data_IF_862656022092
#
_entry.id   IF_862656022092
#
_cell.length_a   1.000
_cell.length_b   1.000
_cell.length_c   1.000
_cell.angle_alpha   90.00
_cell.angle_beta   90.00
_cell.angle_gamma   90.00
#
_symmetry.space_group_name_H-M   'P 1'
#
loop_
_entity.id
_entity.type
_entity.pdbx_description
1 polymer ?
#
# COMPACT_ATOMS: atom_id res chain seq x y z
N UNK A 1 73.63 -17.32 2.46
CA UNK A 1 71.80 -18.36 1.89
C UNK A 1 71.25 -17.69 3.37
N UNK A 2 69.87 -16.88 3.10
CA UNK A 2 68.96 -16.26 3.84
C UNK A 2 67.42 -17.04 3.25
N UNK A 3 66.91 -17.87 4.24
CA UNK A 3 65.60 -18.47 3.90
C UNK A 3 64.34 -17.78 4.19
N UNK A 4 64.25 -18.00 3.32
CA UNK A 4 62.72 -16.66 2.91
C UNK A 4 61.23 -17.51 3.38
N UNK A 5 60.10 -17.00 4.53
CA UNK A 5 59.65 -17.40 5.08
C UNK A 5 58.18 -17.77 3.96
N UNK A 6 58.02 -18.98 3.60
CA UNK A 6 56.80 -18.76 2.65
C UNK A 6 55.15 -18.79 3.84
N UNK A 7 54.76 -17.13 3.17
CA UNK A 7 53.39 -16.87 3.98
C UNK A 7 52.37 -17.53 3.00
N UNK A 8 51.76 -18.60 4.22
CA UNK A 8 50.36 -19.04 3.57
C UNK A 8 49.10 -18.26 3.85
N UNK A 9 48.95 -17.45 2.95
CA UNK A 9 47.69 -17.17 2.05
C UNK A 9 46.31 -17.84 2.62
N UNK A 10 45.59 -17.56 3.84
CA UNK A 10 44.86 -18.61 4.05
C UNK A 10 43.21 -17.53 3.44
N UNK A 11 42.93 -17.86 2.31
CA UNK A 11 41.96 -17.76 1.47
C UNK A 11 40.61 -17.86 2.51
N UNK A 12 40.00 -16.78 3.01
CA UNK A 12 39.01 -17.03 4.03
C UNK A 12 37.83 -17.21 2.81
N UNK A 13 37.01 -18.33 2.61
CA UNK A 13 36.12 -18.82 1.38
C UNK A 13 34.96 -18.25 2.28
N UNK A 14 34.27 -16.52 2.04
CA UNK A 14 33.33 -16.42 2.28
C UNK A 14 31.90 -17.42 1.81
N UNK A 15 30.98 -17.59 2.97
CA UNK A 15 29.91 -18.31 2.80
C UNK A 15 29.55 -17.76 1.55
N UNK A 16 28.92 -18.97 0.88
CA UNK A 16 28.39 -18.81 -0.79
C UNK A 16 27.01 -18.88 -0.05
N UNK A 17 26.39 -17.73 -0.58
CA UNK A 17 24.65 -17.33 -0.15
C UNK A 17 24.04 -18.24 -0.68
N UNK A 18 23.63 -19.26 -0.93
CA UNK A 18 22.80 -20.29 -0.88
C UNK A 18 21.64 -19.79 -1.68
N UNK A 19 21.74 -20.36 -3.29
CA UNK A 19 20.33 -19.90 -4.27
C UNK A 19 19.47 -19.62 -2.97
N UNK A 20 18.20 -18.13 -3.56
CA UNK A 20 17.36 -18.16 -2.88
C UNK A 20 15.96 -19.01 -3.40
N UNK A 21 15.26 -19.99 -2.34
CA UNK A 21 14.34 -20.65 -2.69
C UNK A 21 13.19 -20.75 -3.21
N UNK A 22 13.17 -21.84 -4.56
CA UNK A 22 12.40 -21.41 -5.70
C UNK A 22 10.58 -21.61 -5.12
N UNK A 23 10.15 -20.56 -5.13
CA UNK A 23 8.33 -20.74 -4.97
C UNK A 23 7.85 -19.65 -5.81
N UNK A 24 6.80 -19.59 -5.61
CA UNK A 24 5.51 -18.78 -5.89
C UNK A 24 5.12 -17.54 -4.89
N UNK A 25 4.33 -16.97 -5.06
CA UNK A 25 3.36 -15.82 -3.80
C UNK A 25 2.37 -16.63 -3.20
N UNK A 26 2.01 -17.81 -3.50
CA UNK A 26 0.59 -18.26 -2.67
C UNK A 26 0.70 -18.64 -1.60
N UNK A 27 1.88 -19.42 -1.19
CA UNK A 27 2.50 -19.55 0.65
C UNK A 27 2.40 -18.69 1.36
N UNK A 28 2.45 -17.21 0.68
CA UNK A 28 2.35 -15.69 1.36
C UNK A 28 0.77 -15.71 1.90
N UNK A 29 -0.12 -15.91 1.22
CA UNK A 29 -1.81 -15.88 1.18
C UNK A 29 -2.10 -15.68 2.41
N UNK A 30 -1.74 -16.20 3.93
CA UNK A 30 -1.98 -15.85 5.22
C UNK A 30 -1.93 -14.60 5.94
N UNK A 31 -0.93 -13.92 5.32
CA UNK A 31 -0.76 -12.19 5.55
C UNK A 31 -1.48 -11.20 4.92
N UNK A 32 -2.49 -12.08 3.79
CA UNK A 32 -3.46 -11.25 3.45
C UNK A 32 -4.39 -10.62 4.10
N UNK A 33 -5.29 -9.28 4.24
CA UNK A 33 -6.03 -8.86 4.94
C UNK A 33 -5.46 -7.82 5.90
N UNK A 34 -5.93 -7.01 7.03
CA UNK A 34 -6.42 -6.28 7.71
C UNK A 34 -5.62 -6.65 9.22
N UNK A 35 -4.34 -5.94 9.42
CA UNK A 35 -3.38 -6.08 10.40
C UNK A 35 -3.00 -4.73 11.36
N UNK A 36 -3.16 -4.77 12.62
CA UNK A 36 -2.86 -3.73 13.48
C UNK A 36 -2.25 -3.97 15.18
N UNK A 37 -1.02 -3.20 15.40
CA UNK A 37 -0.66 -3.08 16.55
C UNK A 37 -0.01 -2.43 17.02
N UNK A 38 0.77 -2.02 18.23
CA UNK A 38 1.62 -1.29 18.67
C UNK A 38 3.30 -2.07 18.66
N UNK A 39 3.97 -1.01 18.27
CA UNK A 39 5.58 -1.40 18.33
C UNK A 39 6.22 -0.38 18.81
N UNK A 40 7.74 -0.50 19.28
CA UNK A 40 8.43 0.77 19.83
C UNK A 40 8.39 2.05 19.09
N UNK A 41 7.94 1.94 17.70
CA UNK A 41 8.28 3.36 16.36
C UNK A 41 6.68 4.11 16.87
N UNK A 42 5.57 3.53 17.91
CA UNK A 42 4.38 3.78 17.76
C UNK A 42 3.50 2.44 17.23
N UNK A 43 1.92 2.93 16.84
CA UNK A 43 0.90 1.76 16.14
C UNK A 43 1.58 1.54 15.04
N UNK A 44 1.12 0.32 14.34
CA UNK A 44 1.24 0.28 12.83
C UNK A 44 -0.02 -0.35 12.48
N UNK A 45 -0.54 0.40 11.63
CA UNK A 45 -1.88 -0.58 10.87
C UNK A 45 -1.38 -0.91 9.36
N UNK A 46 -1.49 -2.09 9.04
CA UNK A 46 -1.24 -2.83 7.48
C UNK A 46 -2.13 -3.19 6.82
N UNK A 47 -2.17 -3.22 5.26
CA UNK A 47 -3.70 -4.20 4.84
C UNK A 47 -2.44 -4.16 3.65
N UNK A 48 -2.83 -5.78 3.47
CA UNK A 48 -1.94 -7.10 1.85
C UNK A 48 -3.00 -7.15 1.66
N UNK A 49 -3.12 -7.18 0.08
CA UNK A 49 -3.65 -7.64 -0.87
C UNK A 49 -3.52 -8.88 -0.80
N UNK A 50 -4.41 -9.90 -1.40
CA UNK A 50 -3.86 -11.48 -1.50
C UNK A 50 -3.33 -11.64 -2.76
N UNK A 51 -2.61 -12.71 -2.89
CA UNK A 51 -1.68 -13.05 -4.05
C UNK A 51 -2.75 -13.16 -5.05
N UNK A 52 -2.15 -12.35 -6.29
CA UNK A 52 -2.85 -12.21 -7.13
C UNK A 52 -1.44 -11.75 -9.01
N UNK A 53 -1.46 -12.05 -10.06
CA UNK A 53 -0.45 -11.64 -11.03
C UNK A 53 1.29 -11.82 -10.33
N UNK A 54 1.28 -13.04 -9.78
CA UNK A 54 2.79 -13.22 -9.05
C UNK A 54 3.18 -12.32 -7.90
N UNK A 55 2.17 -11.44 -7.76
CA UNK A 55 2.36 -10.50 -6.62
C UNK A 55 1.49 -10.42 -5.23
N UNK A 56 1.99 -9.82 -3.98
CA UNK A 56 1.38 -9.33 -2.91
C UNK A 56 1.65 -7.89 -2.69
N UNK A 57 0.73 -7.08 -2.96
CA UNK A 57 0.64 -5.40 -2.29
C UNK A 57 0.32 -4.95 -0.80
N UNK A 58 0.78 -4.30 -0.68
CA UNK A 58 0.40 -3.67 1.25
C UNK A 58 0.61 -2.25 1.23
N UNK A 59 -0.01 -1.63 2.36
CA UNK A 59 -0.24 -0.70 2.56
C UNK A 59 0.24 -0.74 4.44
N UNK A 60 1.00 0.47 4.51
CA UNK A 60 1.23 0.34 5.76
C UNK A 60 0.97 2.06 6.47
N UNK A 61 0.31 1.95 7.61
CA UNK A 61 0.21 3.77 8.37
C UNK A 61 0.92 3.77 9.69
N UNK A 62 1.72 4.31 10.18
CA UNK A 62 2.62 4.25 10.98
C UNK A 62 2.29 5.45 11.97
N UNK A 63 1.50 5.28 13.17
CA UNK A 63 0.93 6.65 14.52
C UNK A 63 1.76 6.87 15.29
N UNK A 64 1.94 7.82 15.62
CA UNK A 64 2.93 7.94 16.88
C UNK A 64 2.36 9.51 17.16
N UNK A 65 1.85 9.37 18.97
CA UNK A 65 1.58 10.82 19.46
C UNK A 65 -0.01 11.06 18.69
N UNK A 66 -0.89 10.26 18.41
CA UNK A 66 -1.90 10.43 18.09
C UNK A 66 -1.88 10.85 16.23
N UNK A 67 -0.62 11.11 15.75
CA UNK A 67 -0.60 11.72 14.59
C UNK A 67 -0.16 10.70 13.28
N UNK A 68 -0.22 10.50 12.13
CA UNK A 68 0.38 9.89 11.28
C UNK A 68 2.08 10.52 11.11
N UNK A 69 2.55 9.09 11.21
CA UNK A 69 4.50 9.49 11.39
C UNK A 69 4.94 8.95 10.05
N UNK A 70 4.06 8.41 9.13
CA UNK A 70 4.29 8.05 7.87
C UNK A 70 3.75 7.09 7.63
N UNK A 71 3.62 6.79 6.36
CA UNK A 71 3.04 5.59 5.48
C UNK A 71 4.43 4.62 4.90
N UNK A 72 3.84 3.61 4.06
CA UNK A 72 4.92 2.70 3.15
C UNK A 72 3.63 1.77 2.47
N UNK A 73 3.99 1.91 1.27
CA UNK A 73 4.31 0.81 -0.05
C UNK A 73 5.03 -0.55 0.15
N UNK A 74 4.28 -1.97 0.21
CA UNK A 74 5.26 -2.75 -0.17
C UNK A 74 4.97 -3.52 -1.36
N UNK A 75 5.45 -4.57 -1.58
CA UNK A 75 5.33 -5.59 -2.55
C UNK A 75 6.28 -6.87 -2.39
N UNK A 76 5.87 -7.88 -2.71
CA UNK A 76 6.25 -9.16 -2.64
C UNK A 76 5.45 -9.61 -4.12
N UNK A 77 6.95 -9.73 -4.74
CA UNK A 77 7.01 -10.26 -6.69
C UNK A 77 7.63 -11.14 -7.22
N UNK A 78 7.27 -12.62 -7.40
CA UNK A 78 8.08 -12.92 -8.18
C UNK A 78 8.41 -12.92 -8.81
N UNK A 79 9.90 -12.99 -8.84
CA UNK A 79 10.79 -12.94 -9.88
C UNK A 79 12.49 -13.81 -9.43
N UNK A 80 12.73 -14.49 -11.19
CA UNK A 80 13.35 -15.31 -11.45
C UNK A 80 13.56 -16.49 -10.42
N UNK A 81 12.05 -17.03 -10.51
CA UNK A 81 12.01 -18.23 -10.01
C UNK A 81 11.75 -18.40 -8.26
N UNK A 82 11.56 -17.38 -7.99
CA UNK A 82 11.93 -17.00 -6.24
C UNK A 82 10.58 -15.72 -5.89
N UNK A 83 11.08 -15.21 -4.35
CA UNK A 83 10.66 -14.24 -4.32
C UNK A 83 11.32 -12.38 -4.07
N UNK A 84 10.73 -11.53 -4.28
CA UNK A 84 11.62 -10.76 -3.95
C UNK A 84 10.48 -9.57 -2.96
N UNK A 85 11.24 -8.82 -2.15
CA UNK A 85 10.22 -8.62 -1.27
C UNK A 85 11.15 -6.38 -1.60
N UNK A 86 9.77 -5.53 -1.94
CA UNK A 86 10.11 -3.89 -1.79
C UNK A 86 9.53 -3.35 -0.73
N UNK A 87 9.78 -2.28 -0.76
CA UNK A 87 9.44 -1.30 0.72
C UNK A 87 9.83 0.33 0.55
N UNK A 88 8.74 1.26 0.07
CA UNK A 88 8.82 2.44 0.32
C UNK A 88 8.20 2.95 1.36
N UNK A 89 9.13 4.21 1.15
CA UNK A 89 8.60 4.97 2.71
C UNK A 89 8.30 6.26 2.35
N UNK A 90 7.37 6.73 3.19
CA UNK A 90 6.81 7.98 2.69
C UNK A 90 6.57 8.88 4.28
N UNK A 91 6.54 10.04 4.25
CA UNK A 91 6.45 11.13 5.75
C UNK A 91 4.64 11.38 5.39
N UNK A 92 4.43 12.07 6.30
CA UNK A 92 2.54 11.86 6.49
C UNK A 92 2.02 13.08 5.26
N UNK A 93 3.01 13.55 4.76
CA UNK A 93 2.73 14.20 3.04
C UNK A 93 2.84 13.61 1.83
N UNK A 94 3.13 12.45 2.61
CA UNK A 94 3.90 11.64 0.88
C UNK A 94 4.86 12.04 0.41
N UNK A 95 5.62 12.44 0.96
CA UNK A 95 7.27 12.95 0.67
C UNK A 95 8.06 11.57 0.62
N UNK A 96 8.38 10.93 -0.58
CA UNK A 96 9.25 10.09 -0.34
C UNK A 96 10.39 9.81 0.33
N UNK A 97 10.79 9.02 1.35
CA UNK A 97 12.16 8.76 2.04
C UNK A 97 13.46 8.27 1.36
N UNK A 98 12.81 7.48 0.01
CA UNK A 98 13.69 6.58 -1.04
C UNK A 98 13.70 7.44 -2.15
N UNK A 99 14.55 7.08 -3.14
CA UNK A 99 15.26 7.61 -4.82
C UNK A 99 13.48 7.71 -5.62
N UNK A 100 13.66 8.16 -6.36
CA UNK A 100 12.20 7.91 -7.47
C UNK A 100 12.52 6.40 -8.00
N UNK A 101 13.98 5.61 -8.39
CA UNK A 101 14.13 4.87 -9.02
C UNK A 101 13.39 3.53 -8.39
N UNK A 102 13.05 3.46 -7.02
CA UNK A 102 12.84 2.67 -6.64
C UNK A 102 13.44 1.81 -5.20
N UNK A 103 13.02 1.47 -4.19
CA UNK A 103 13.91 1.02 -3.22
C UNK A 103 14.83 -0.66 -3.67
N UNK A 104 15.87 -0.69 -3.02
CA UNK A 104 16.25 -1.88 -2.92
C UNK A 104 15.70 -3.31 -2.55
N UNK A 105 16.21 -4.41 -3.49
CA UNK A 105 15.06 -5.64 -3.69
C UNK A 105 15.36 -6.27 -2.87
N UNK A 106 14.79 -7.01 -1.37
CA UNK A 106 14.78 -7.68 -0.57
C UNK A 106 14.95 -9.26 -0.84
N UNK A 107 15.35 -10.01 -0.65
CA UNK A 107 15.19 -11.31 -1.73
C UNK A 107 15.06 -12.15 -0.51
N UNK A 108 13.89 -13.28 -0.85
CA UNK A 108 13.95 -14.15 -0.32
C UNK A 108 15.07 -15.51 0.60
N UNK A 109 14.93 -15.50 1.53
CA UNK A 109 16.13 -16.12 2.55
C UNK A 109 15.45 -17.57 2.75
N UNK A 110 14.76 -17.46 3.51
CA UNK A 110 13.26 -18.93 3.79
C UNK A 110 11.76 -18.55 3.81
N UNK A 111 11.61 -19.72 3.81
CA UNK A 111 9.89 -19.99 3.64
C UNK A 111 9.37 -21.17 3.98
N UNK A 112 8.43 -20.81 5.07
CA UNK A 112 7.69 -22.11 5.58
C UNK A 112 6.46 -21.73 5.62
N UNK A 113 5.11 -22.71 5.81
CA UNK A 113 3.98 -22.58 5.69
C UNK A 113 3.77 -21.10 6.91
N UNK A 114 4.55 -20.94 7.74
CA UNK A 114 3.84 -19.90 8.87
C UNK A 114 4.93 -18.75 9.05
N UNK A 115 5.99 -18.94 8.38
CA UNK A 115 6.90 -17.76 8.73
C UNK A 115 7.85 -17.57 6.79
N UNK A 116 8.49 -16.42 6.69
CA UNK A 116 8.86 -16.17 5.72
C UNK A 116 10.14 -15.31 6.15
N UNK A 117 11.06 -15.17 5.77
CA UNK A 117 12.03 -14.22 5.40
C UNK A 117 12.86 -13.79 4.45
N UNK A 118 13.05 -12.76 4.19
CA UNK A 118 13.60 -11.48 3.68
C UNK A 118 14.92 -11.00 3.69
N UNK A 119 15.72 -10.67 3.02
CA UNK A 119 16.96 -9.90 4.03
C UNK A 119 16.43 -8.66 4.43
N UNK A 120 17.00 -8.80 6.02
CA UNK A 120 16.71 -7.47 6.84
C UNK A 120 15.11 -7.56 7.49
N UNK A 121 13.89 -8.83 6.88
CA UNK A 121 12.96 -8.57 6.93
C UNK A 121 12.53 -10.07 7.82
N UNK A 122 12.27 -10.37 8.61
CA UNK A 122 11.24 -11.78 9.33
C UNK A 122 10.18 -11.15 9.93
N UNK A 123 9.35 -12.03 9.16
CA UNK A 123 7.52 -12.24 9.29
C UNK A 123 6.72 -13.58 9.66
N UNK A 124 6.47 -14.02 11.21
CA UNK A 124 5.72 -14.81 11.15
C UNK A 124 5.05 -14.63 11.65
N UNK A 125 3.88 -16.28 11.74
CA UNK A 125 2.60 -16.39 12.11
C UNK A 125 2.89 -16.95 13.48
N UNK A 126 1.61 -16.46 14.48
CA UNK A 126 2.23 -17.19 15.69
C UNK A 126 -0.01 -16.76 16.50
N UNK A 127 -0.38 -17.83 16.15
CA UNK A 127 -1.74 -17.91 16.14
C UNK A 127 -2.68 -17.03 15.27
N UNK A 128 -3.49 -16.08 15.73
CA UNK A 128 -4.25 -14.98 15.47
C UNK A 128 -3.47 -13.52 14.78
N UNK A 129 -1.93 -13.79 15.39
CA UNK A 129 -1.23 -13.09 14.99
C UNK A 129 -0.03 -12.94 14.25
N UNK A 130 0.49 -11.80 13.54
CA UNK A 130 1.64 -12.01 12.62
C UNK A 130 3.08 -11.09 13.81
N UNK A 131 4.25 -11.89 13.73
CA UNK A 131 5.11 -10.99 13.90
C UNK A 131 5.93 -10.58 12.77
N UNK A 132 6.81 -9.30 13.04
CA UNK A 132 7.27 -8.78 12.17
C UNK A 132 8.78 -8.50 12.98
N UNK A 133 9.94 -8.87 12.30
CA UNK A 133 11.09 -8.47 13.54
C UNK A 133 12.19 -7.74 11.89
N UNK A 134 12.05 -6.35 12.69
CA UNK A 134 12.89 -6.02 11.61
C UNK A 134 14.78 -5.90 11.60
N UNK A 135 15.48 -6.10 10.97
CA UNK A 135 16.90 -6.02 11.44
C UNK A 135 17.61 -4.71 10.85
N UNK A 136 17.53 -3.94 12.62
CA UNK A 136 18.44 -2.96 12.60
C UNK A 136 19.72 -3.64 13.45
N UNK A 137 20.84 -2.57 13.18
CA UNK A 137 21.64 -2.69 14.31
C UNK A 137 21.90 -3.39 15.25
N UNK A 138 22.73 -4.36 15.51
CA UNK A 138 22.26 -5.31 16.73
C UNK A 138 22.22 -5.06 18.06
N UNK A 139 21.91 -3.60 18.59
CA UNK A 139 21.57 -2.96 20.17
C UNK A 139 19.75 -2.96 19.86
N UNK A 140 19.27 -3.26 18.78
CA UNK A 140 17.86 -2.82 19.11
C UNK A 140 17.06 -3.23 18.05
N UNK A 141 17.00 -4.79 17.78
CA UNK A 141 15.79 -5.64 16.98
C UNK A 141 14.22 -4.47 17.49
N UNK A 142 13.28 -4.18 16.19
CA UNK A 142 12.20 -4.03 16.28
C UNK A 142 11.50 -4.95 16.01
N UNK A 143 10.70 -5.84 17.25
CA UNK A 143 9.82 -6.19 16.97
C UNK A 143 8.46 -5.83 16.54
N UNK A 144 7.37 -5.93 16.37
CA UNK A 144 5.89 -5.56 15.86
C UNK A 144 5.01 -6.60 15.94
N UNK A 145 4.21 -6.90 16.72
CA UNK A 145 3.32 -7.80 16.38
C UNK A 145 1.82 -7.35 16.20
N UNK A 146 1.26 -7.44 15.08
CA UNK A 146 0.04 -7.56 14.74
C UNK A 146 -0.96 -8.58 14.81
N UNK A 147 -1.78 -7.79 15.20
CA UNK A 147 -3.30 -8.65 15.27
C UNK A 147 -4.38 -8.29 13.98
N UNK A 148 -5.18 -8.93 13.95
CA UNK A 148 -6.27 -8.89 12.92
C UNK A 148 -7.05 -8.32 13.99
N UNK A 149 -7.68 -6.69 13.34
CA UNK A 149 -8.60 -6.42 14.37
C UNK A 149 -10.04 -6.96 14.17
N UNK A 150 -11.17 -6.47 15.32
CA UNK A 150 -12.31 -7.13 14.89
C UNK A 150 -12.78 -6.35 13.53
N UNK A 151 -13.27 -7.04 12.63
CA UNK A 151 -14.06 -5.62 11.78
C UNK A 151 -15.13 -5.20 11.99
N UNK A 152 -14.74 -4.05 12.09
CA UNK A 152 -16.35 -3.08 12.18
C UNK A 152 -16.91 -2.69 10.33
N UNK A 153 -17.39 -3.41 9.75
CA UNK A 153 -17.76 -2.91 8.40
C UNK A 153 -18.78 -1.54 8.90
N UNK A 154 -18.09 -0.88 7.98
CA UNK A 154 -19.13 0.50 8.41
C UNK A 154 -20.17 0.18 7.39
N UNK A 155 -21.79 0.57 8.44
CA UNK A 155 -23.14 0.68 7.93
C UNK A 155 -22.93 1.27 6.40
N UNK A 156 -23.74 0.59 5.42
CA UNK A 156 -23.76 0.93 4.06
C UNK A 156 -24.72 2.51 4.36
N UNK A 157 -24.35 3.07 3.95
CA UNK A 157 -25.27 4.56 4.13
C UNK A 157 -26.07 4.56 3.13
N UNK A 158 -27.32 5.29 2.94
CA UNK A 158 -28.47 5.38 1.85
C UNK A 158 -27.75 6.05 0.95
N UNK A 159 -28.14 5.10 -0.33
CA UNK A 159 -27.70 5.56 -1.82
C UNK A 159 -28.49 6.77 -1.79
N UNK A 160 -27.68 7.98 -1.97
CA UNK A 160 -28.35 9.11 -2.99
C UNK A 160 -28.85 9.67 -4.09
N UNK A 161 -29.31 10.46 -4.52
CA UNK A 161 -29.70 10.43 -6.21
C UNK A 161 -28.36 10.59 -6.93
N UNK A 162 -28.59 10.67 -8.08
CA UNK A 162 -27.66 10.13 -9.19
C UNK A 162 -27.13 12.33 -9.28
N UNK A 163 -25.84 12.33 -8.97
CA UNK A 163 -24.68 13.40 -9.98
C UNK A 163 -23.88 13.48 -10.40
N UNK A 164 -23.60 13.98 -11.19
CA UNK A 164 -22.48 13.90 -12.26
C UNK A 164 -21.28 13.25 -11.83
N UNK A 165 -20.82 12.11 -12.53
CA UNK A 165 -20.03 11.32 -12.22
C UNK A 165 -18.70 11.42 -12.01
N UNK A 166 -18.34 12.76 -12.44
CA UNK A 166 -16.96 13.24 -12.10
C UNK A 166 -17.57 15.08 -11.81
N UNK A 167 -16.63 15.90 -10.66
CA UNK A 167 -17.22 17.28 -10.18
C UNK A 167 -16.10 17.65 -10.20
N UNK A 168 -15.56 19.32 -11.03
CA UNK A 168 -14.42 19.73 -10.69
C UNK A 168 -14.88 20.85 -9.77
N UNK A 169 -13.21 21.22 -9.20
CA UNK A 169 -13.63 22.31 -8.31
C UNK A 169 -14.12 23.93 -9.24
N UNK A 170 -14.84 24.88 -8.98
CA UNK A 170 -14.44 26.15 -9.48
C UNK A 170 -12.89 26.82 -9.43
N UNK A 171 -12.78 27.64 -9.96
CA UNK A 171 -11.41 28.00 -9.97
C UNK A 171 -11.52 28.87 -8.48
N UNK A 172 -10.43 28.87 -7.57
CA UNK A 172 -10.51 29.61 -6.45
C UNK A 172 -11.87 28.99 -5.31
N UNK A 173 -13.02 28.32 -5.33
CA UNK A 173 -13.68 27.80 -4.66
C UNK A 173 -12.63 26.76 -3.35
N UNK A 174 -12.78 27.14 -2.44
CA UNK A 174 -12.55 26.88 -0.82
C UNK A 174 -13.32 25.27 -0.77
N UNK A 175 -12.60 24.28 -0.04
CA UNK A 175 -12.95 22.88 -0.03
C UNK A 175 -14.31 23.19 1.18
N UNK A 176 -15.27 22.50 1.13
CA UNK A 176 -16.37 22.31 2.52
C UNK A 176 -15.51 21.57 3.56
N UNK A 177 -15.68 21.96 4.97
CA UNK A 177 -15.36 21.44 6.21
C UNK A 177 -15.79 19.87 6.15
N UNK A 178 -15.06 18.92 6.47
CA UNK A 178 -15.30 17.78 6.52
C UNK A 178 -13.99 16.97 7.21
N UNK A 179 -14.10 15.72 8.05
CA UNK A 179 -13.89 15.07 8.59
C UNK A 179 -13.48 13.73 7.69
N UNK A 180 -12.73 13.05 8.55
CA UNK A 180 -12.32 11.40 7.75
C UNK A 180 -13.27 10.48 7.96
N UNK A 181 -13.82 10.66 9.08
CA UNK A 181 -15.24 9.91 9.52
C UNK A 181 -16.49 9.61 8.56
N UNK A 182 -16.17 10.94 7.35
CA UNK A 182 -17.34 11.21 6.49
C UNK A 182 -17.16 10.04 5.14
N UNK A 183 -15.52 9.85 5.21
CA UNK A 183 -15.30 8.64 4.32
C UNK A 183 -15.12 6.91 4.76
N UNK A 184 -15.57 7.40 6.14
CA UNK A 184 -14.71 5.55 6.62
C UNK A 184 -16.18 4.75 5.66
N UNK A 185 -16.50 4.81 4.61
CA UNK A 185 -17.37 4.00 4.24
C UNK A 185 -16.53 3.33 3.18
N UNK A 186 -15.29 4.09 2.85
CA UNK A 186 -14.22 3.41 1.77
C UNK A 186 -13.66 2.57 2.33
N UNK A 187 -13.25 1.88 3.45
CA UNK A 187 -12.43 0.95 4.08
C UNK A 187 -13.26 -0.41 4.25
N UNK A 188 -12.15 -1.12 3.36
CA UNK A 188 -12.35 -2.09 3.22
C UNK A 188 -11.13 -2.77 2.08
N UNK A 189 -11.97 -4.27 1.56
CA UNK A 189 -11.20 -4.67 0.77
C UNK A 189 -12.02 -5.12 -1.15
N UNK A 190 -11.52 -4.11 -2.04
CA UNK A 190 -12.32 -4.28 -2.70
C UNK A 190 -11.57 -4.90 -3.81
N UNK A 191 -12.77 -5.15 -4.61
CA UNK A 191 -11.82 -6.05 -6.22
C UNK A 191 -13.08 -5.53 -7.48
N UNK A 192 -12.17 -5.50 -8.87
CA UNK A 192 -13.40 -4.91 -9.76
C UNK A 192 -12.77 -4.86 -11.01
N UNK A 193 -13.10 -4.01 -11.74
CA UNK A 193 -13.09 -3.82 -13.14
C UNK A 193 -12.73 -2.64 -13.64
N UNK A 194 -11.82 -1.78 -14.32
CA UNK A 194 -11.37 -0.62 -14.59
C UNK A 194 -9.62 -0.37 -15.31
N UNK A 195 -9.99 0.47 -16.15
CA UNK A 195 -8.63 0.81 -17.00
C UNK A 195 -8.39 -0.49 -17.98
N UNK A 196 -9.43 -1.70 -18.73
CA UNK A 196 -9.19 -2.57 -19.17
C UNK A 196 -8.89 -3.70 -18.47
N UNK A 197 -9.03 -4.09 -17.35
CA UNK A 197 -8.55 -5.08 -16.50
C UNK A 197 -9.00 -5.33 -14.92
N UNK A 198 -8.20 -6.04 -14.50
CA UNK A 198 -8.92 -6.01 -13.28
C UNK A 198 -7.96 -5.20 -11.96
N UNK A 199 -9.22 -4.00 -11.33
CA UNK A 199 -8.90 -3.59 -10.38
C UNK A 199 -9.12 -3.53 -9.14
N UNK A 200 -7.89 -3.39 -8.25
CA UNK A 200 -8.14 -4.03 -6.74
C UNK A 200 -7.56 -2.90 -5.88
N UNK A 201 -8.56 -2.54 -4.67
CA UNK A 201 -8.36 -1.53 -3.60
C UNK A 201 -8.28 -1.84 -2.17
N UNK A 202 -7.31 -1.40 -1.71
CA UNK A 202 -7.62 -1.92 0.21
C UNK A 202 -7.37 -0.77 0.66
N UNK A 203 -8.35 -0.68 1.50
CA UNK A 203 -8.16 0.66 2.70
C UNK A 203 -8.32 0.39 3.90
N UNK A 204 -7.39 0.76 4.61
CA UNK A 204 -7.56 0.99 6.10
C UNK A 204 -8.35 2.05 6.66
N UNK A 205 -8.80 1.67 7.85
CA UNK A 205 -10.17 2.44 8.31
C UNK A 205 -9.40 3.91 8.94
N UNK A 206 -10.42 4.93 9.14
CA UNK A 206 -9.91 6.34 9.56
C UNK A 206 -9.22 6.06 10.84
N UNK A 207 -8.16 6.19 11.37
CA UNK A 207 -7.01 6.82 12.10
C UNK A 207 -6.33 8.04 11.51
N UNK A 208 -6.03 9.10 13.13
CA UNK A 208 -4.78 9.92 12.90
C UNK A 208 -5.39 11.20 12.33
N UNK A 209 -6.54 11.50 11.76
CA UNK A 209 -6.89 12.31 10.24
C UNK A 209 -6.87 11.72 9.51
N UNK A 210 -6.67 10.12 9.17
CA UNK A 210 -6.17 9.80 7.55
C UNK A 210 -7.04 8.67 7.36
N UNK A 211 -7.59 8.28 6.31
CA UNK A 211 -7.19 6.70 5.91
C UNK A 211 -6.04 6.32 5.16
N UNK A 212 -5.56 5.33 4.45
CA UNK A 212 -4.44 5.10 3.87
C UNK A 212 -5.39 3.88 2.90
N UNK A 213 -4.62 3.45 1.83
CA UNK A 213 -5.07 2.52 1.05
C UNK A 213 -3.93 2.24 -0.69
N UNK A 214 -4.02 1.63 -0.76
CA UNK A 214 -3.10 0.34 -1.69
C UNK A 214 -4.28 0.15 -2.99
N UNK A 215 -3.42 0.71 -4.22
CA UNK A 215 -3.93 0.03 -5.43
C UNK A 215 -3.27 -0.78 -6.00
N UNK A 216 -3.59 -1.74 -7.12
CA UNK A 216 -3.05 -2.47 -7.32
C UNK A 216 -3.90 -3.21 -8.96
N UNK A 217 -3.60 -2.43 -10.18
CA UNK A 217 -4.03 -2.54 -11.44
C UNK A 217 -3.62 -4.06 -12.38
N UNK A 218 -4.18 -5.20 -12.80
CA UNK A 218 -3.72 -5.71 -13.63
C UNK A 218 -4.52 -5.96 -15.05
N UNK A 219 -3.20 -5.98 -15.51
CA UNK A 219 -3.50 -6.72 -16.86
C UNK A 219 -3.16 -7.96 -17.83
N UNK A 220 -3.86 -8.38 -18.06
CA UNK A 220 -3.81 -10.11 -18.38
C UNK A 220 -3.53 -11.16 -17.20
N UNK A 221 -2.02 -11.22 -17.16
CA UNK A 221 -1.35 -12.24 -16.12
C UNK A 221 0.00 -11.01 -15.58
N UNK A 222 -0.44 -10.13 -15.81
CA UNK A 222 0.39 -9.40 -14.73
C UNK A 222 0.31 -7.77 -14.22
N UNK A 223 0.96 -7.14 -13.29
CA UNK A 223 0.54 -5.83 -13.07
C UNK A 223 1.00 -4.65 -13.62
N UNK A 224 0.23 -3.79 -13.68
CA UNK A 224 0.60 -2.83 -14.64
C UNK A 224 0.88 -1.39 -13.93
N UNK A 225 0.53 -1.02 -12.66
CA UNK A 225 0.88 -0.31 -12.15
C UNK A 225 -0.12 -0.16 -10.30
N UNK A 226 1.14 -0.04 -9.22
CA UNK A 226 0.31 0.58 -8.11
C UNK A 226 0.02 1.60 -7.60
N UNK A 227 -0.88 2.41 -7.00
CA UNK A 227 -0.61 3.59 -6.27
C UNK A 227 -0.73 3.22 -4.64
N UNK A 228 -0.09 4.12 -3.88
CA UNK A 228 -0.23 4.69 -2.49
C UNK A 228 -1.17 5.89 -2.66
N UNK A 229 -2.21 5.60 -1.55
CA UNK A 229 -3.61 6.35 -1.70
C UNK A 229 -3.88 6.93 -0.03
N UNK A 230 -3.90 8.11 0.07
CA UNK A 230 -4.45 8.43 1.32
C UNK A 230 -5.55 9.58 1.08
N UNK A 231 -6.84 9.48 2.30
CA UNK A 231 -7.72 10.02 2.29
C UNK A 231 -6.63 11.09 3.80
N UNK A 232 -6.87 12.38 3.68
CA UNK A 232 -6.01 12.94 4.84
C UNK A 232 -6.91 14.59 5.42
N UNK A 233 -7.24 14.84 6.63
CA UNK A 233 -7.66 15.80 6.91
C UNK A 233 -6.78 16.95 6.70
N UNK A 234 -6.49 18.15 6.26
CA UNK A 234 -6.10 19.28 5.39
C UNK A 234 -7.20 20.42 5.06
N UNK A 235 -6.28 21.39 6.31
CA UNK A 235 -6.93 22.48 6.09
C UNK A 235 -8.67 23.03 6.54
N UNK A 236 -8.49 21.92 7.45
CA UNK A 236 -10.38 21.60 7.98
C UNK A 236 -11.10 21.07 7.30
N UNK A 237 -10.59 20.27 5.92
CA UNK A 237 -11.40 19.71 5.37
C UNK A 237 -10.54 18.25 4.78
N UNK A 238 -10.88 17.68 3.56
CA UNK A 238 -10.42 16.44 3.10
C UNK A 238 -9.74 16.88 1.66
N UNK A 239 -8.81 15.65 1.75
CA UNK A 239 -7.30 15.75 0.32
C UNK A 239 -7.76 14.67 0.29
N UNK A 240 -7.80 14.18 -0.94
CA UNK A 240 -7.55 12.90 -1.36
C UNK A 240 -5.87 12.79 -2.11
N UNK A 241 -4.90 12.03 -1.78
CA UNK A 241 -3.53 12.55 -2.51
C UNK A 241 -2.78 10.87 -2.49
N UNK A 242 -2.58 10.78 -4.23
CA UNK A 242 -1.54 9.36 -4.59
C UNK A 242 -0.73 9.48 -4.83
N UNK A 243 0.13 8.65 -5.12
CA UNK A 243 1.61 8.17 -5.79
C UNK A 243 0.93 6.98 -6.86
N UNK A 244 1.84 7.27 -7.89
CA UNK A 244 1.59 5.90 -8.88
C UNK A 244 3.13 6.00 -8.93
N UNK A 245 3.41 3.92 -8.87
CA UNK A 245 4.08 2.96 -9.02
C UNK A 245 4.34 2.13 -9.97
N UNK A 246 5.51 2.05 -10.89
CA UNK A 246 5.52 0.44 -11.32
C UNK A 246 5.77 -0.47 -10.99
N UNK A 247 5.73 -1.50 -11.54
CA UNK A 247 5.67 -2.66 -10.78
C UNK A 247 6.78 -3.36 -9.79
N UNK A 248 7.79 -2.42 -9.96
CA UNK A 248 8.99 -2.72 -8.93
C UNK A 248 8.71 -1.35 -8.16
N UNK A 249 8.15 -0.83 -8.27
CA UNK A 249 7.78 0.50 -6.91
C UNK A 249 9.06 1.50 -7.25
N UNK A 250 9.36 1.69 -9.27
CA UNK A 250 9.75 3.00 -9.23
C UNK A 250 8.49 3.91 -9.33
N UNK A 251 8.39 5.40 -8.69
CA UNK A 251 7.61 6.49 -8.54
C UNK A 251 7.40 6.74 -10.11
N UNK A 252 6.52 7.42 -10.21
CA UNK A 252 6.05 8.45 -11.35
C UNK A 252 6.16 9.93 -11.24
N UNK A 253 6.31 10.20 -10.37
CA UNK A 253 6.17 11.48 -9.48
C UNK A 253 7.75 11.50 -8.88
N UNK A 254 7.83 13.02 -8.77
CA UNK A 254 9.15 12.99 -8.31
C UNK A 254 8.72 12.88 -6.49
N UNK A 255 9.84 12.38 -5.71
CA UNK A 255 9.71 12.27 -4.17
C UNK A 255 9.02 13.07 -3.28
N UNK A 256 9.53 14.61 -3.79
CA UNK A 256 8.21 15.33 -3.14
C UNK A 256 6.81 15.57 -3.44
N UNK A 257 6.75 15.10 -4.78
CA UNK A 257 4.91 15.35 -5.10
C UNK A 257 4.46 14.21 -5.00
N UNK A 258 3.27 14.25 -4.81
CA UNK A 258 2.13 13.54 -4.49
C UNK A 258 0.60 14.37 -5.71
N UNK A 259 0.48 13.47 -6.26
CA UNK A 259 -1.50 13.68 -6.71
C UNK A 259 -2.36 14.44 -5.81
N UNK A 260 -2.72 15.69 -5.93
CA UNK A 260 -3.98 15.97 -5.40
C UNK A 260 -5.11 15.92 -5.46
N UNK A 261 -6.46 15.81 -4.59
CA UNK A 261 -7.69 16.05 -4.94
C UNK A 261 -8.74 16.88 -3.98
N UNK A 262 -8.28 18.06 -4.27
CA UNK A 262 -8.88 18.74 -2.70
C UNK A 262 -10.57 17.93 -2.88
N UNK A 263 -11.03 18.31 -1.73
CA UNK A 263 -12.81 17.76 -1.77
C UNK A 263 -13.43 18.86 -2.35
N UNK A 264 -14.52 18.58 -3.18
CA UNK A 264 -15.57 19.17 -3.86
C UNK A 264 -16.37 19.58 -3.00
N UNK A 265 -17.22 18.09 -2.17
CA UNK A 265 -18.21 17.89 -2.14
C UNK A 265 -18.65 16.21 -1.22
N UNK A 266 -19.13 16.66 -0.12
CA UNK A 266 -19.28 14.96 0.81
C UNK A 266 -20.55 15.01 1.04
N UNK A 267 -21.11 13.42 0.65
CA UNK A 267 -22.65 12.99 0.89
C UNK A 267 -22.22 11.92 1.68
N UNK A 268 -23.26 11.58 2.27
CA UNK A 268 -23.64 10.19 3.23
C UNK A 268 -22.88 8.53 2.62
N UNK A 269 -23.31 8.64 1.20
CA UNK A 269 -22.45 7.72 0.58
C UNK A 269 -21.51 8.45 -0.84
N UNK A 270 -20.86 9.33 -0.56
CA UNK A 270 -20.21 9.55 -1.45
C UNK A 270 -19.46 11.12 -1.63
N UNK A 271 -18.01 11.12 -1.85
CA UNK A 271 -17.05 11.85 -2.20
C UNK A 271 -16.50 12.07 -3.37
N UNK A 272 -16.70 13.52 -3.35
CA UNK A 272 -16.72 14.19 -4.53
C UNK A 272 -15.28 14.88 -4.88
N UNK A 273 -13.96 14.51 -4.81
CA UNK A 273 -12.68 15.25 -4.67
C UNK A 273 -12.44 15.80 -6.20
N UNK A 274 -11.86 16.78 -6.07
CA UNK A 274 -11.40 17.64 -8.14
C UNK A 274 -11.19 16.60 -8.50
N UNK A 275 -11.65 16.28 -9.45
CA UNK A 275 -11.60 15.53 -11.08
C UNK A 275 -11.44 13.68 -10.35
N UNK A 276 -11.95 13.24 -9.22
CA UNK A 276 -12.07 12.12 -8.41
C UNK A 276 -13.14 11.87 -7.61
N UNK A 277 -14.34 10.97 -7.84
CA UNK A 277 -15.34 10.47 -7.27
C UNK A 277 -15.29 9.13 -6.43
N UNK A 278 -15.70 8.82 -5.25
CA UNK A 278 -15.87 7.49 -5.08
C UNK A 278 -17.79 7.67 -4.50
N UNK A 279 -18.25 6.64 -5.06
CA UNK A 279 -19.66 6.73 -4.56
C UNK A 279 -19.93 4.77 -3.31
N UNK A 280 -20.06 4.65 -2.26
CA UNK A 280 -20.96 3.34 -2.21
C UNK A 280 -22.06 3.06 -2.17
N UNK A 281 -21.91 2.29 -2.81
CA UNK A 281 -23.49 1.02 -3.02
C UNK A 281 -24.02 0.02 -2.51
N UNK A 282 -24.97 0.03 -2.26
CA UNK A 282 -25.59 -1.26 -1.41
C UNK A 282 -24.68 -2.79 -2.17
N UNK A 283 -24.02 -2.95 -3.34
CA UNK A 283 -23.70 -3.85 -3.95
C UNK A 283 -21.63 -4.03 -3.78
N UNK A 284 -21.40 -2.35 -3.91
CA UNK A 284 -19.95 -2.26 -3.48
C UNK A 284 -19.80 -0.98 -3.77
N UNK A 285 -18.50 -0.56 -4.47
CA UNK A 285 -17.68 0.88 -4.43
C UNK A 285 -18.02 0.97 -5.94
N UNK A 286 -18.19 2.27 -5.99
CA UNK A 286 -17.69 2.90 -8.16
C UNK A 286 -16.86 3.97 -7.29
N UNK A 287 -15.70 4.11 -8.29
CA UNK A 287 -14.86 5.22 -8.37
C UNK A 287 -14.94 5.82 -10.08
N UNK A 288 -15.05 6.75 -10.11
CA UNK A 288 -14.52 7.73 -11.22
C UNK A 288 -13.59 9.33 -11.16
N UNK A 289 -12.78 8.64 -12.04
CA UNK A 289 -11.34 9.73 -12.03
C UNK A 289 -11.10 10.21 -13.76
N UNK A 290 -10.95 11.48 -13.50
CA UNK A 290 -10.39 11.99 -15.00
C UNK A 290 -9.10 10.91 -15.49
N UNK A 291 -8.43 10.80 -16.36
CA UNK A 291 -7.12 10.00 -16.71
C UNK A 291 -6.84 10.91 -17.98
N UNK A 292 -5.59 11.67 -18.01
CA UNK A 292 -4.76 11.75 -19.29
C UNK A 292 -4.89 10.88 -20.29
N UNK A 293 -4.76 11.34 -21.44
CA UNK A 293 -4.55 10.67 -22.69
C UNK A 293 -3.33 11.34 -23.28
N UNK A 294 -2.40 10.49 -23.87
CA UNK A 294 -1.47 10.37 -24.29
C UNK A 294 -1.47 11.72 -25.44
N UNK A 295 -2.12 12.15 -25.62
CA UNK A 295 -2.32 12.86 -27.06
C UNK A 295 -2.49 14.34 -26.07
N UNK A 296 -2.60 14.65 -24.50
CA UNK A 296 -3.12 15.69 -23.98
C UNK A 296 -4.67 15.95 -23.71
N UNK A 297 -5.51 15.12 -24.11
CA UNK A 297 -6.71 14.68 -23.84
C UNK A 297 -7.01 14.34 -22.64
N UNK A 298 -8.18 14.29 -21.87
CA UNK A 298 -8.52 13.61 -20.94
C UNK A 298 -10.23 13.00 -21.01
N UNK A 299 -10.41 11.71 -20.46
CA UNK A 299 -11.36 10.94 -20.55
C UNK A 299 -12.14 10.80 -19.07
N UNK A 300 -13.14 10.88 -18.83
CA UNK A 300 -13.74 9.70 -16.97
C UNK A 300 -13.26 8.67 -17.35
N UNK A 301 -12.52 7.62 -16.23
CA UNK A 301 -12.40 6.36 -16.47
C UNK A 301 -13.52 5.80 -15.30
N UNK A 302 -14.36 4.85 -15.29
CA UNK A 302 -15.40 4.35 -14.38
C UNK A 302 -14.48 2.87 -13.71
N UNK A 303 -14.76 2.41 -12.50
CA UNK A 303 -14.40 1.31 -11.97
C UNK A 303 -15.57 1.35 -11.14
N UNK A 304 -15.62 -0.29 -11.04
CA UNK A 304 -16.56 -0.83 -10.57
C UNK A 304 -15.96 -2.22 -9.53
N UNK A 305 -16.07 -2.05 -7.51
CA UNK A 305 -15.70 -2.72 -7.60
C UNK A 305 -16.83 -3.92 -6.80
N UNK A 306 -16.40 -5.02 -6.05
CA UNK A 306 -17.11 -5.43 -4.82
C UNK A 306 -16.41 -5.41 -4.15
N UNK A 307 -16.94 -5.71 -3.00
CA UNK A 307 -16.33 -6.35 -1.82
C UNK A 307 -15.33 -7.97 -1.87
N UNK A 308 -14.29 -8.13 -1.79
CA UNK A 308 -13.73 -9.03 -1.90
C UNK A 308 -14.24 -9.58 -0.32
N UNK A 309 -14.99 -11.12 -1.04
CA UNK A 309 -15.30 -12.24 0.07
C UNK A 309 -14.15 -13.03 0.88
N UNK A 310 -13.38 -12.85 1.93
CA UNK A 310 -12.81 -13.66 2.71
C UNK A 310 -12.19 -14.95 2.20
#
# INVERSE_FOLDING_TARGET
MPRVPLLCLALLASPALGSPPRTDVEPLRWMAGEWQGDGPAGRVDAFWLPPAAGTMAGVLRRIRDGRVAGYAIATITEQDGSLVLRLKRFDAQLAGRESQDGPAPRRLVSLSDTEVTFEGIHVHRSGDSIVLDLDRPADRPEQVRLTRPTRHRPAVPPSVAETPPVVQAAPGSDSPPARVSAVAWLGGDWTGQGLGGISEEAWLPPAAGSLAGVYRGVRGAQVSFYELMTVVEAGGSLALRLKHFAPDLRGWESPERAVQFPLVRAAPSSAYFDGLTYRRTADGLEAWVVVGLGDGGTRPERFFYAPRTP
#
